data_IF_937162246741
#
_entry.id   IF_937162246741
#
_cell.length_a   1.000
_cell.length_b   1.000
_cell.length_c   1.000
_cell.angle_alpha   90.00
_cell.angle_beta   90.00
_cell.angle_gamma   90.00
#
_symmetry.space_group_name_H-M   'P 1'
#
loop_
_entity.id
_entity.type
_entity.pdbx_description
1 polymer ?
#
# COMPACT_ATOMS: atom_id res chain seq x y z
N UNK A 1 16.42 -2.05 24.46
CA UNK A 1 15.36 -2.25 23.92
C UNK A 1 14.36 -0.99 23.07
N UNK A 2 14.38 -0.40 24.36
CA UNK A 2 13.43 1.46 23.94
C UNK A 2 14.16 1.88 22.66
N UNK A 3 15.24 1.42 21.96
CA UNK A 3 15.57 1.71 20.44
C UNK A 3 14.75 0.77 19.94
N UNK A 4 15.10 -0.25 19.88
CA UNK A 4 14.31 -1.29 18.57
C UNK A 4 12.81 -0.81 19.17
N UNK A 5 12.19 -0.29 19.66
CA UNK A 5 10.68 0.01 19.91
C UNK A 5 10.38 1.02 18.98
N UNK A 6 11.14 1.82 19.35
CA UNK A 6 11.05 3.49 18.51
C UNK A 6 11.26 2.98 17.31
N UNK A 7 12.21 2.38 16.47
CA UNK A 7 12.46 2.13 15.57
C UNK A 7 11.36 1.17 14.82
N UNK A 8 10.81 0.09 15.17
CA UNK A 8 9.63 -0.23 15.06
C UNK A 8 8.34 0.10 14.71
N UNK A 9 7.88 1.53 15.78
CA UNK A 9 7.23 1.74 15.47
C UNK A 9 7.10 2.76 14.62
N UNK A 10 8.14 3.02 14.23
CA UNK A 10 8.43 4.24 13.24
C UNK A 10 8.59 3.48 11.69
N UNK A 11 8.91 2.35 11.63
CA UNK A 11 9.08 1.74 10.26
C UNK A 11 7.34 1.48 10.32
N UNK A 12 6.80 1.32 11.21
CA UNK A 12 5.20 0.74 10.97
C UNK A 12 4.45 2.00 10.53
N UNK A 13 4.87 3.36 10.99
CA UNK A 13 3.79 4.37 10.97
C UNK A 13 4.51 5.17 9.95
N UNK A 14 5.93 4.41 9.11
CA UNK A 14 6.11 5.23 7.63
C UNK A 14 5.77 4.19 7.10
N UNK A 15 5.39 3.15 6.90
CA UNK A 15 4.94 1.83 5.81
C UNK A 15 3.04 2.02 5.95
N UNK A 16 2.17 2.66 6.71
CA UNK A 16 1.14 2.86 6.50
C UNK A 16 0.98 4.03 5.94
N UNK A 17 1.89 5.08 6.07
CA UNK A 17 1.53 6.59 5.59
C UNK A 17 2.09 6.49 4.57
N UNK A 18 3.14 5.62 3.94
CA UNK A 18 3.53 5.40 2.24
C UNK A 18 2.59 4.58 1.30
N UNK A 19 2.48 3.53 1.81
CA UNK A 19 0.88 2.70 1.14
C UNK A 19 -0.22 3.35 1.09
N UNK A 20 -0.82 4.58 2.29
CA UNK A 20 -1.87 4.98 1.82
C UNK A 20 -1.50 5.92 0.94
N UNK A 21 -0.55 6.71 0.96
CA UNK A 21 -0.11 7.72 0.07
C UNK A 21 0.20 6.96 -1.72
N UNK A 22 0.31 6.14 -1.66
CA UNK A 22 0.84 4.98 -3.25
C UNK A 22 -0.75 4.45 -3.54
N UNK A 23 -1.66 4.35 -3.08
CA UNK A 23 -2.68 3.71 -2.77
C UNK A 23 -3.65 4.56 -3.37
N UNK A 24 -3.45 6.20 -2.76
CA UNK A 24 -4.06 7.44 -3.61
C UNK A 24 -3.66 7.38 -4.62
N UNK A 25 -2.39 7.48 -4.80
CA UNK A 25 -2.35 7.74 -6.60
C UNK A 25 -1.98 6.64 -7.45
N UNK A 26 -2.11 5.94 -7.01
CA UNK A 26 -2.43 4.64 -7.80
C UNK A 26 -3.47 4.58 -8.04
N UNK A 27 -4.37 4.87 -7.25
CA UNK A 27 -6.16 4.76 -7.64
C UNK A 27 -6.34 5.70 -8.50
N UNK A 28 -5.83 6.98 -8.46
CA UNK A 28 -6.07 8.04 -9.47
C UNK A 28 -5.21 7.38 -10.96
N UNK A 29 -4.26 7.33 -10.82
CA UNK A 29 -3.49 6.31 -12.18
C UNK A 29 -4.30 5.45 -12.88
N UNK A 30 -4.82 4.35 -12.08
CA UNK A 30 -5.75 3.53 -12.28
C UNK A 30 -6.53 3.62 -12.99
N UNK A 31 -7.18 4.81 -12.73
CA UNK A 31 -8.82 5.38 -13.47
C UNK A 31 -8.78 6.20 -14.58
N UNK A 32 -7.32 6.61 -14.58
CA UNK A 32 -6.97 7.47 -16.32
C UNK A 32 -6.99 5.96 -17.20
N UNK A 33 -6.09 5.15 -16.41
CA UNK A 33 -5.52 4.08 -17.45
C UNK A 33 -6.32 3.38 -17.75
N UNK A 34 -8.16 3.05 -17.31
CA UNK A 34 -8.79 2.46 -17.33
C UNK A 34 -8.27 0.69 -16.51
N UNK A 35 -7.93 0.95 -15.95
CA UNK A 35 -7.58 -0.67 -15.16
C UNK A 35 -7.78 -0.59 -13.78
N UNK A 36 -9.36 -0.88 -14.15
CA UNK A 36 -10.49 -1.49 -13.00
C UNK A 36 -11.05 -2.64 -13.29
N UNK A 37 -11.54 -3.32 -11.95
CA UNK A 37 -12.22 -4.48 -12.10
C UNK A 37 -13.47 -4.49 -12.11
N UNK A 38 -14.16 -4.38 -13.49
CA UNK A 38 -15.59 -4.54 -13.24
C UNK A 38 -16.59 -5.66 -12.94
N UNK A 39 -17.89 -5.20 -12.31
CA UNK A 39 -18.39 -6.04 -11.59
C UNK A 39 -18.80 -7.29 -12.71
N UNK A 40 -18.89 -8.33 -12.51
CA UNK A 40 -19.84 -9.77 -12.72
C UNK A 40 -20.59 -10.21 -11.53
N UNK A 41 -21.21 -11.43 -12.30
CA UNK A 41 -22.38 -11.90 -10.98
C UNK A 41 -21.80 -12.44 -9.78
N UNK A 42 -20.83 -12.80 -9.57
CA UNK A 42 -20.05 -12.84 -8.18
C UNK A 42 -19.60 -11.86 -7.29
N UNK A 43 -19.43 -10.51 -7.99
CA UNK A 43 -18.91 -9.18 -7.52
C UNK A 43 -19.74 -9.09 -6.25
N UNK A 44 -19.05 -8.43 -5.21
CA UNK A 44 -19.73 -7.68 -3.94
C UNK A 44 -19.99 -6.41 -3.98
N UNK A 45 -18.58 -5.67 -5.31
CA UNK A 45 -19.30 -4.43 -5.59
C UNK A 45 -20.07 -4.05 -6.99
N UNK A 46 -20.67 -3.04 -7.27
CA UNK A 46 -21.72 -2.45 -8.41
C UNK A 46 -21.17 -1.40 -8.81
N UNK A 47 -19.67 -0.83 -8.63
CA UNK A 47 -19.21 -0.05 -9.70
C UNK A 47 -17.67 -0.70 -10.10
N UNK A 48 -17.27 -0.43 -11.01
CA UNK A 48 -15.78 -0.83 -11.08
C UNK A 48 -14.52 -0.16 -10.15
N UNK A 49 -14.25 -0.99 -9.77
CA UNK A 49 -13.04 -0.61 -8.51
C UNK A 49 -11.39 -0.63 -9.05
N UNK A 50 -10.49 0.17 -8.43
CA UNK A 50 -9.20 0.08 -9.16
C UNK A 50 -8.87 -1.15 -8.70
N UNK A 51 -8.12 -1.74 -9.76
CA UNK A 51 -7.85 -3.31 -9.88
C UNK A 51 -6.21 -3.04 -8.91
N UNK A 52 -5.51 -4.63 -8.69
CA UNK A 52 -4.48 -3.95 -7.98
C UNK A 52 -3.38 -3.46 -7.28
N UNK A 53 -4.12 -2.66 -6.60
CA UNK A 53 -4.12 -1.40 -5.89
C UNK A 53 -2.66 -2.33 -4.60
N UNK A 54 -2.54 -3.26 -4.18
CA UNK A 54 -2.11 -4.25 -3.04
C UNK A 54 -0.45 -4.60 -3.58
N UNK A 55 -0.19 -4.17 -4.98
CA UNK A 55 1.34 -3.69 -5.20
C UNK A 55 1.80 -2.65 -4.86
N UNK A 56 0.91 -1.56 -4.26
CA UNK A 56 1.85 -0.32 -3.72
C UNK A 56 2.55 -1.31 -2.31
N UNK A 57 1.14 -1.96 -1.40
CA UNK A 57 2.00 -2.70 -0.21
C UNK A 57 2.86 -3.65 -0.79
N UNK A 58 2.96 -4.45 -1.58
CA UNK A 58 4.07 -5.14 -1.95
C UNK A 58 5.64 -4.50 -1.83
N UNK A 59 5.31 -3.64 -2.82
CA UNK A 59 6.45 -2.47 -2.72
C UNK A 59 6.63 -2.01 -1.67
N UNK A 60 5.98 -1.11 -0.81
CA UNK A 60 6.34 -0.38 0.01
C UNK A 60 6.60 -1.53 1.74
N UNK A 61 6.20 -2.16 1.89
CA UNK A 61 6.52 -2.91 3.02
C UNK A 61 7.90 -3.56 2.92
N UNK A 62 8.12 -4.27 2.04
CA UNK A 62 9.61 -4.78 2.15
C UNK A 62 10.42 -3.58 1.77
N UNK A 63 10.44 -2.78 1.33
CA UNK A 63 11.32 -1.54 1.25
C UNK A 63 11.31 -0.69 2.73
N UNK A 64 10.32 -0.40 3.52
CA UNK A 64 10.33 -0.10 5.06
C UNK A 64 11.27 -0.84 5.87
N UNK A 65 10.60 -1.95 5.56
CA UNK A 65 11.35 -3.02 6.43
C UNK A 65 12.92 -2.94 6.08
N UNK A 66 13.54 -2.89 4.95
CA UNK A 66 14.96 -3.22 4.64
C UNK A 66 15.38 -2.05 5.18
N UNK A 67 15.06 -1.16 5.34
CA UNK A 67 14.87 0.48 5.93
C UNK A 67 15.47 0.27 7.16
N UNK A 68 14.62 -0.17 7.69
CA UNK A 68 14.82 -0.21 9.55
C UNK A 68 15.16 -1.18 9.34
N UNK A 69 16.03 -2.05 9.16
CA UNK A 69 17.08 -2.85 9.80
C UNK A 69 18.79 -2.25 9.19
N UNK A 70 18.47 -1.23 8.92
CA UNK A 70 19.78 -0.14 8.72
C UNK A 70 19.97 0.40 9.98
N UNK A 71 18.80 0.76 10.72
CA UNK A 71 18.53 1.70 12.38
C UNK A 71 18.57 0.45 13.30
N UNK A 72 18.44 -1.00 12.85
CA UNK A 72 18.74 -1.45 14.17
C UNK A 72 19.99 -2.12 14.61
#
# INVERSE_FOLDING_TARGET
>A
MVHLVVVVLAAFVAAALLTAAGVAAFCVWAQRTSLLDVPNARSSHSVPVPRAAGVVFVIVAPLVFAAAELLV
#
